data_IF_903638315982
#
_entry.id   IF_903638315982
#
_cell.length_a   1.000
_cell.length_b   1.000
_cell.length_c   1.000
_cell.angle_alpha   90.00
_cell.angle_beta   90.00
_cell.angle_gamma   90.00
#
_symmetry.space_group_name_H-M   'P 1'
#
loop_
_entity.id
_entity.type
_entity.pdbx_description
1 polymer ?
#
# COMPACT_ATOMS: atom_id res chain seq x y z
N UNK A 1 -13.27 -16.77 -8.33
CA UNK A 1 -12.52 -16.76 -7.75
C UNK A 1 -13.19 -18.24 -6.34
N UNK A 2 -11.65 -18.05 -5.36
CA UNK A 2 -12.26 -19.48 -4.38
C UNK A 2 -13.14 -18.88 -3.54
N UNK A 3 -14.18 -19.54 -2.99
CA UNK A 3 -15.14 -19.22 -2.09
C UNK A 3 -14.72 -20.40 -1.19
N UNK A 4 -14.45 -19.66 0.46
CA UNK A 4 -13.83 -20.70 1.14
C UNK A 4 -14.98 -20.47 2.39
N UNK A 5 -15.29 -21.74 3.21
CA UNK A 5 -15.97 -20.78 4.84
C UNK A 5 -14.88 -20.35 5.81
N UNK A 6 -15.81 -20.52 6.81
CA UNK A 6 -15.33 -19.04 7.89
C UNK A 6 -14.11 -20.32 8.42
N UNK A 7 -14.34 -21.47 8.56
CA UNK A 7 -12.91 -22.47 9.16
C UNK A 7 -11.82 -22.47 7.61
N UNK A 8 -12.20 -22.57 6.68
CA UNK A 8 -10.99 -22.66 5.68
C UNK A 8 -10.43 -21.48 5.44
N UNK A 9 -11.22 -20.19 5.76
CA UNK A 9 -10.82 -18.68 5.54
C UNK A 9 -9.61 -18.46 6.98
N UNK A 10 -10.22 -19.18 8.18
CA UNK A 10 -9.65 -19.14 9.22
C UNK A 10 -7.96 -19.64 9.48
N UNK A 11 -8.33 -20.68 9.09
CA UNK A 11 -7.01 -21.77 8.72
C UNK A 11 -6.07 -21.58 7.77
N UNK A 12 -6.37 -20.58 6.60
CA UNK A 12 -5.71 -19.58 5.62
C UNK A 12 -4.80 -18.52 6.26
N UNK A 13 -5.98 -17.60 7.08
CA UNK A 13 -5.54 -16.42 7.93
C UNK A 13 -4.40 -17.08 8.93
N UNK A 14 -4.81 -17.95 9.43
CA UNK A 14 -3.45 -18.38 10.74
C UNK A 14 -2.26 -18.89 9.80
N UNK A 15 -1.78 -19.29 9.02
CA UNK A 15 -0.88 -20.01 8.73
C UNK A 15 -0.02 -18.52 7.76
N UNK A 16 -1.29 -17.74 7.03
CA UNK A 16 -0.45 -16.47 7.13
C UNK A 16 0.32 -15.73 7.72
N UNK A 17 -0.52 -15.41 9.07
CA UNK A 17 -0.09 -14.83 10.11
C UNK A 17 1.44 -15.52 10.89
N UNK A 18 1.13 -17.01 11.06
CA UNK A 18 2.70 -17.62 11.12
C UNK A 18 3.71 -17.42 10.51
N UNK A 19 3.43 -17.55 8.89
CA UNK A 19 4.25 -16.81 7.92
C UNK A 19 5.01 -15.33 7.59
N UNK A 20 4.13 -14.14 8.22
CA UNK A 20 4.09 -13.37 7.92
C UNK A 20 5.86 -12.18 8.25
N UNK A 21 6.07 -12.87 9.42
CA UNK A 21 7.35 -12.62 9.87
C UNK A 21 7.23 -11.43 10.69
N UNK A 22 6.08 -11.14 11.10
CA UNK A 22 5.84 -10.02 12.10
C UNK A 22 6.01 -10.52 13.29
N UNK A 23 5.73 -11.48 13.98
CA UNK A 23 6.03 -12.48 15.15
C UNK A 23 7.43 -12.74 14.97
N UNK A 24 8.50 -12.67 16.00
CA UNK A 24 9.78 -12.65 16.49
C UNK A 24 10.25 -13.19 17.39
N UNK A 25 10.44 -14.32 17.75
CA UNK A 25 10.77 -15.08 19.36
C UNK A 25 12.35 -14.27 19.13
N UNK A 26 12.62 -13.44 20.01
CA UNK A 26 13.81 -12.67 20.32
C UNK A 26 13.89 -12.93 21.47
N UNK A 27 14.81 -13.78 22.21
CA UNK A 27 15.64 -13.99 23.53
C UNK A 27 14.15 -14.55 24.36
N UNK A 28 13.49 -15.86 24.26
CA UNK A 28 12.57 -16.16 24.68
C UNK A 28 11.38 -15.31 24.36
N UNK A 29 11.20 -14.16 24.14
CA UNK A 29 9.87 -13.16 24.12
C UNK A 29 9.28 -13.23 22.73
N UNK A 30 7.74 -13.10 22.48
CA UNK A 30 7.41 -12.69 21.38
C UNK A 30 7.15 -11.25 21.17
N UNK A 31 7.96 -10.62 19.78
CA UNK A 31 8.31 -9.29 20.13
C UNK A 31 7.10 -9.15 18.69
N UNK A 32 6.12 -8.52 18.65
CA UNK A 32 5.41 -8.16 17.59
C UNK A 32 6.58 -7.06 16.53
N UNK A 33 6.84 -7.29 15.48
CA UNK A 33 8.04 -6.45 14.78
C UNK A 33 7.30 -6.10 13.48
N UNK A 34 6.34 -5.09 13.49
CA UNK A 34 6.11 -4.21 12.44
C UNK A 34 4.64 -5.18 11.40
N UNK A 35 4.36 -5.13 10.42
CA UNK A 35 3.04 -5.45 9.64
C UNK A 35 3.34 -6.72 9.19
N UNK A 36 4.48 -7.31 9.03
CA UNK A 36 4.91 -8.37 8.00
C UNK A 36 5.13 -8.34 6.60
N UNK A 37 5.91 -9.11 5.72
CA UNK A 37 6.21 -9.04 4.48
C UNK A 37 4.90 -9.41 3.41
N UNK A 38 4.22 -8.57 2.84
CA UNK A 38 2.97 -8.77 1.99
C UNK A 38 3.18 -9.77 0.90
N UNK A 39 4.41 -9.70 0.07
CA UNK A 39 4.71 -10.75 -0.49
C UNK A 39 4.74 -12.03 -0.08
N UNK A 40 4.95 -12.25 1.30
CA UNK A 40 5.30 -13.44 1.81
C UNK A 40 4.09 -14.24 2.05
N UNK A 41 3.44 -13.04 2.69
CA UNK A 41 1.57 -13.21 3.02
C UNK A 41 0.83 -13.54 1.69
N UNK A 42 1.04 -12.99 0.76
CA UNK A 42 0.41 -13.56 -0.60
C UNK A 42 0.74 -14.55 -1.17
N UNK A 43 2.07 -15.11 -0.89
CA UNK A 43 2.52 -16.50 -1.72
C UNK A 43 1.95 -17.72 -0.47
N UNK A 44 1.92 -17.32 0.88
CA UNK A 44 1.69 -18.34 2.02
C UNK A 44 -0.36 -18.39 1.66
N UNK A 45 -0.82 -17.16 1.49
CA UNK A 45 -2.04 -17.47 1.12
C UNK A 45 -2.47 -18.58 -0.05
N UNK A 46 -1.94 -18.26 -0.91
CA UNK A 46 -1.80 -19.01 -2.28
C UNK A 46 -1.65 -20.55 -1.75
N UNK A 47 -0.08 -20.91 -1.46
CA UNK A 47 -0.11 -22.05 -1.45
C UNK A 47 -1.16 -22.85 -0.29
N UNK A 48 -1.41 -22.12 0.99
CA UNK A 48 -2.73 -22.41 2.27
C UNK A 48 -3.81 -22.51 1.48
N UNK A 49 -4.62 -21.41 0.29
CA UNK A 49 -6.08 -21.81 -0.23
C UNK A 49 -5.83 -23.02 -1.39
N UNK A 50 -4.83 -23.69 -1.91
CA UNK A 50 -4.49 -24.56 -2.49
C UNK A 50 -4.42 -26.18 -2.04
N UNK A 51 -3.95 -25.59 -0.81
CA UNK A 51 -3.97 -26.98 0.54
C UNK A 51 -5.46 -27.29 0.69
N UNK A 52 -6.02 -26.15 1.07
CA UNK A 52 -7.31 -26.10 1.94
C UNK A 52 -8.21 -26.91 1.19
N UNK A 53 -8.00 -26.50 -0.78
CA UNK A 53 -8.86 -27.22 -1.28
C UNK A 53 -8.52 -28.46 -1.84
N UNK A 54 -7.57 -29.31 -1.96
CA UNK A 54 -7.10 -30.27 -1.50
C UNK A 54 -7.17 -31.26 -0.81
N UNK A 55 -7.99 -30.65 0.83
CA UNK A 55 -7.35 -31.47 2.32
C UNK A 55 -9.26 -31.26 2.27
N UNK A 56 -10.13 -30.81 2.33
CA UNK A 56 -11.39 -30.30 2.21
C UNK A 56 -12.71 -31.61 1.97
N UNK A 57 -12.19 -31.92 0.93
CA UNK A 57 -12.56 -33.35 0.95
C UNK A 57 -12.44 -34.44 1.22
N UNK A 58 -10.83 -34.55 1.83
CA UNK A 58 -10.81 -35.79 1.69
C UNK A 58 -11.29 -35.59 3.72
N UNK A 59 -11.17 -35.19 4.27
CA UNK A 59 -10.99 -34.79 5.69
C UNK A 59 -12.48 -34.85 6.70
N UNK A 60 -13.71 -34.62 5.43
CA UNK A 60 -14.88 -35.33 6.13
C UNK A 60 -15.61 -34.30 7.17
N UNK A 61 -15.89 -34.48 8.17
CA UNK A 61 -16.16 -34.37 9.51
C UNK A 61 -15.22 -33.92 10.50
N UNK A 62 -13.96 -34.61 10.21
CA UNK A 62 -12.79 -33.77 10.91
C UNK A 62 -12.14 -32.23 10.36
N UNK A 63 -12.96 -32.11 9.51
CA UNK A 63 -12.50 -30.86 9.09
C UNK A 63 -11.92 -29.65 9.57
N UNK A 64 -13.12 -29.55 11.02
CA UNK A 64 -12.79 -28.55 11.79
C UNK A 64 -11.85 -28.80 12.78
N UNK A 65 -11.41 -29.84 13.10
CA UNK A 65 -10.48 -30.21 13.85
C UNK A 65 -8.80 -30.22 13.01
N UNK A 66 -8.79 -30.70 12.23
CA UNK A 66 -7.38 -31.54 11.19
C UNK A 66 -7.26 -30.15 10.57
N UNK A 67 -8.16 -29.74 9.70
CA UNK A 67 -7.78 -28.91 8.42
C UNK A 67 -6.81 -27.15 9.12
N UNK A 68 -7.20 -26.91 10.33
CA UNK A 68 -6.20 -25.58 10.74
C UNK A 68 -4.88 -26.20 11.48
N UNK A 69 -4.44 -27.16 11.54
CA UNK A 69 -3.42 -27.28 12.63
C UNK A 69 -2.76 -28.27 11.19
N UNK A 70 -3.13 -28.64 10.06
CA UNK A 70 -3.01 -29.36 8.90
C UNK A 70 -1.96 -27.97 7.84
N UNK A 71 -2.70 -27.12 7.95
CA UNK A 71 -2.63 -25.75 6.60
C UNK A 71 -1.29 -24.97 7.70
N UNK A 72 -1.77 -24.80 9.16
CA UNK A 72 -1.12 -23.95 9.61
C UNK A 72 -0.22 -24.29 9.60
N UNK A 73 0.55 -25.73 9.74
CA UNK A 73 1.91 -26.45 9.60
C UNK A 73 2.56 -26.69 8.85
N UNK A 74 2.15 -26.86 7.71
CA UNK A 74 2.34 -26.91 6.19
C UNK A 74 2.33 -25.50 5.65
N UNK A 75 0.91 -24.92 5.10
CA UNK A 75 1.60 -23.90 5.00
C UNK A 75 2.09 -22.61 5.40
N UNK A 76 1.78 -22.47 6.53
CA UNK A 76 3.07 -21.27 7.45
C UNK A 76 4.51 -22.06 7.41
N UNK A 77 4.57 -23.27 7.38
CA UNK A 77 5.76 -23.69 7.31
C UNK A 77 6.82 -23.33 6.15
N UNK A 78 5.86 -23.47 4.77
CA UNK A 78 6.46 -23.13 3.47
C UNK A 78 6.61 -21.82 3.59
N UNK A 79 5.72 -20.99 3.98
CA UNK A 79 6.09 -19.25 4.08
C UNK A 79 7.24 -18.86 5.01
N UNK A 80 7.30 -19.87 5.92
CA UNK A 80 8.63 -19.52 6.41
C UNK A 80 9.81 -19.48 6.11
N UNK A 81 9.46 -21.09 5.25
CA UNK A 81 11.19 -21.48 4.45
C UNK A 81 11.45 -20.04 3.23
N UNK A 82 9.94 -19.38 2.77
CA UNK A 82 9.83 -18.59 1.76
C UNK A 82 10.37 -16.82 2.67
N UNK A 83 10.07 -16.81 3.91
CA UNK A 83 10.28 -15.20 4.43
C UNK A 83 11.78 -14.76 3.92
N UNK A 84 13.14 -15.54 4.51
CA UNK A 84 14.30 -15.02 3.95
C UNK A 84 14.31 -14.28 2.69
N UNK A 85 13.49 -14.85 1.55
CA UNK A 85 13.83 -15.01 0.50
C UNK A 85 12.90 -13.61 -0.01
N UNK A 86 11.62 -13.53 0.67
CA UNK A 86 11.08 -12.51 0.02
C UNK A 86 11.40 -10.67 1.01
N UNK A 87 11.81 -11.14 1.97
CA UNK A 87 12.14 -9.98 2.61
C UNK A 87 14.20 -9.71 2.51
N UNK A 88 14.91 -10.40 1.43
CA UNK A 88 15.59 -9.58 0.43
C UNK A 88 15.41 -8.96 -0.31
N UNK A 89 13.90 -9.45 -0.96
CA UNK A 89 13.44 -8.00 -2.38
C UNK A 89 12.64 -7.75 -1.70
N UNK A 90 12.01 -7.40 -0.57
CA UNK A 90 11.73 -6.10 0.33
C UNK A 90 13.10 -5.11 0.59
N UNK A 91 13.95 -5.90 1.31
CA UNK A 91 14.85 -5.20 1.45
C UNK A 91 15.51 -4.73 0.37
N UNK A 92 16.11 -5.54 -0.31
CA UNK A 92 16.71 -4.08 -1.70
C UNK A 92 15.68 -3.01 -2.17
N UNK A 93 14.56 -2.94 -2.50
CA UNK A 93 13.76 -2.29 -2.39
C UNK A 93 13.55 -1.40 -1.67
N UNK A 94 13.77 -1.43 -0.23
CA UNK A 94 14.00 -0.31 0.78
C UNK A 94 15.56 0.06 0.43
N UNK A 95 16.35 -0.32 0.87
CA UNK A 95 17.63 0.07 0.17
C UNK A 95 17.62 1.29 -0.94
N UNK A 96 17.18 0.87 -1.96
CA UNK A 96 16.80 1.32 -3.41
C UNK A 96 16.57 3.09 -2.81
N UNK A 97 15.13 3.11 -2.53
CA UNK A 97 14.33 4.02 -1.91
C UNK A 97 14.99 4.89 -0.68
N UNK A 98 16.27 3.88 0.24
CA UNK A 98 16.88 4.86 1.11
C UNK A 98 17.89 5.69 0.06
N UNK A 99 18.60 5.37 -1.28
CA UNK A 99 19.45 5.92 -1.60
C UNK A 99 18.75 7.42 -2.44
N UNK A 100 17.72 7.29 -2.48
CA UNK A 100 16.95 8.64 -3.00
C UNK A 100 16.60 9.96 -1.82
N UNK A 101 16.91 9.37 -0.64
CA UNK A 101 17.16 10.54 0.62
C UNK A 101 18.67 11.51 0.22
N UNK A 102 19.38 10.80 -0.36
CA UNK A 102 20.66 11.51 -0.26
C UNK A 102 20.83 12.49 -1.30
N UNK A 103 19.76 12.56 -2.60
CA UNK A 103 19.35 14.01 -3.57
C UNK A 103 19.23 14.97 -2.58
N UNK A 104 19.65 15.93 -3.70
CA UNK A 104 19.12 17.20 -3.65
C UNK A 104 17.34 17.19 -3.25
N UNK A 105 16.89 18.13 -2.25
CA UNK A 105 15.36 18.19 -1.89
C UNK A 105 14.61 18.20 -2.33
N UNK A 106 14.33 18.84 -3.71
CA UNK A 106 13.48 18.84 -4.84
C UNK A 106 13.67 17.98 -5.53
N UNK A 107 14.86 17.01 -5.73
CA UNK A 107 15.04 15.95 -6.90
C UNK A 107 14.36 14.46 -5.81
N UNK A 108 15.09 15.00 -4.65
CA UNK A 108 14.26 13.92 -3.44
C UNK A 108 12.62 13.94 -3.49
N UNK A 109 12.21 14.93 -3.02
CA UNK A 109 10.74 14.90 -3.12
C UNK A 109 9.73 14.61 -4.11
N UNK A 110 10.39 14.81 -5.43
CA UNK A 110 9.59 13.87 -6.57
C UNK A 110 10.06 12.46 -6.54
N UNK A 111 10.97 12.06 -6.68
CA UNK A 111 11.37 10.66 -7.13
C UNK A 111 10.65 9.70 -5.38
N UNK A 112 10.75 10.65 -3.98
CA UNK A 112 10.11 9.82 -3.04
C UNK A 112 8.50 9.67 -3.46
N UNK A 113 7.73 11.22 -4.17
CA UNK A 113 6.50 10.97 -4.15
C UNK A 113 5.74 9.43 -5.01
N UNK A 114 6.91 9.61 -6.25
CA UNK A 114 7.05 8.50 -7.06
C UNK A 114 6.64 7.38 -6.70
N UNK A 115 7.93 6.72 -5.68
CA UNK A 115 8.66 5.34 -5.60
C UNK A 115 7.13 4.72 -4.52
N UNK A 116 6.78 5.92 -3.54
CA UNK A 116 5.81 5.63 -2.76
C UNK A 116 4.22 5.65 -3.03
N UNK A 117 4.27 6.22 -4.21
CA UNK A 117 2.93 6.17 -4.99
C UNK A 117 2.47 4.25 -5.85
N UNK A 118 3.95 4.41 -6.32
CA UNK A 118 3.89 2.83 -6.94
C UNK A 118 4.05 1.75 -6.01
N UNK A 119 4.60 1.83 -4.86
CA UNK A 119 4.79 1.07 -3.67
C UNK A 119 3.00 0.83 -3.33
N UNK A 120 2.45 1.84 -3.08
CA UNK A 120 1.19 1.50 -2.14
C UNK A 120 0.27 0.92 -3.36
N UNK A 121 0.15 1.14 -3.96
CA UNK A 121 -0.44 0.31 -5.16
C UNK A 121 0.50 -0.83 -5.60
N UNK A 122 1.22 -1.23 -5.13
CA UNK A 122 1.87 -2.79 -5.19
C UNK A 122 1.58 -3.56 -4.28
N UNK A 123 1.97 -5.20 -4.30
CA UNK A 123 1.56 -6.19 -3.20
C UNK A 123 3.44 -6.06 -2.63
N UNK A 124 3.54 -4.60 -2.37
CA UNK A 124 4.24 -4.00 -0.97
C UNK A 124 3.77 -3.57 0.01
N UNK A 125 4.43 -3.44 0.96
CA UNK A 125 4.23 -2.49 1.94
C UNK A 125 5.03 -0.65 2.21
N UNK A 126 4.21 -0.07 1.70
CA UNK A 126 4.91 1.06 1.70
C UNK A 126 5.41 1.57 2.74
N UNK A 127 3.86 1.56 4.38
CA UNK A 127 4.60 1.68 5.68
C UNK A 127 5.83 0.86 5.73
N UNK A 128 5.70 -0.30 5.44
CA UNK A 128 6.46 -1.19 5.99
C UNK A 128 8.51 -0.81 5.39
N UNK A 129 8.07 -0.30 4.50
CA UNK A 129 9.27 0.41 3.86
C UNK A 129 9.97 1.93 4.41
N UNK A 130 9.02 2.14 4.55
CA UNK A 130 9.39 3.60 5.36
C UNK A 130 9.46 3.29 6.63
N UNK A 131 9.15 2.37 7.44
CA UNK A 131 9.99 2.16 9.25
C UNK A 131 10.89 1.31 8.72
N UNK A 132 11.05 0.88 7.67
CA UNK A 132 12.23 -0.18 7.69
C UNK A 132 13.61 0.42 7.59
N UNK A 133 13.29 1.67 6.38
CA UNK A 133 14.61 2.35 6.16
C UNK A 133 14.69 3.84 7.12
N UNK A 134 13.72 4.46 7.79
CA UNK A 134 13.63 5.49 8.98
C UNK A 134 13.23 6.35 7.91
N UNK A 135 12.23 6.87 7.23
CA UNK A 135 12.19 7.95 6.28
C UNK A 135 11.49 9.13 7.52
N UNK A 136 12.19 10.17 7.45
CA UNK A 136 11.85 11.50 8.02
C UNK A 136 11.76 12.53 7.90
N UNK A 137 11.59 13.89 7.69
CA UNK A 137 11.55 14.63 7.47
C UNK A 137 10.48 15.38 5.96
N UNK A 138 11.27 16.06 5.16
CA UNK A 138 11.03 15.87 4.00
C UNK A 138 11.07 15.15 2.87
N UNK A 139 11.54 14.25 3.12
CA UNK A 139 11.42 12.99 2.62
C UNK A 139 10.48 11.79 2.84
N UNK A 140 9.54 12.10 3.91
CA UNK A 140 8.25 11.46 4.32
C UNK A 140 7.40 12.28 4.29
N UNK A 141 7.15 13.87 4.46
CA UNK A 141 6.27 14.51 3.69
C UNK A 141 5.66 14.74 2.19
N UNK A 142 6.85 14.55 1.47
CA UNK A 142 6.96 13.97 0.17
C UNK A 142 6.46 12.87 -0.25
N UNK A 143 6.77 12.02 0.56
CA UNK A 143 6.39 10.31 -0.09
C UNK A 143 4.66 10.49 0.44
N UNK A 144 4.35 11.48 1.31
CA UNK A 144 2.89 10.98 1.55
C UNK A 144 2.24 12.21 0.83
N UNK A 145 2.53 13.24 0.57
CA UNK A 145 1.88 13.45 -0.78
C UNK A 145 1.69 12.93 -2.07
N UNK A 146 2.97 12.37 -2.38
CA UNK A 146 2.91 11.90 -3.33
C UNK A 146 1.89 10.66 -3.39
N UNK A 147 1.77 9.82 -2.43
CA UNK A 147 0.13 8.91 -2.02
C UNK A 147 -1.02 9.33 -2.17
N UNK A 148 -1.17 10.62 -1.51
CA UNK A 148 -2.23 11.62 -1.44
C UNK A 148 -2.54 11.72 -3.01
N UNK A 149 -1.53 12.69 -3.88
CA UNK A 149 -1.77 12.37 -5.52
C UNK A 149 -2.43 11.33 -6.08
N UNK A 150 -1.64 10.34 -5.42
CA UNK A 150 -1.76 9.07 -6.52
C UNK A 150 -3.34 8.32 -5.57
N UNK A 151 -3.97 8.62 -4.60
CA UNK A 151 -5.36 7.97 -4.49
C UNK A 151 -6.17 8.74 -4.66
N UNK A 152 -5.64 10.50 -5.11
CA UNK A 152 -6.91 11.03 -5.27
C UNK A 152 -7.16 10.95 -7.00
N UNK A 153 -5.57 10.64 -7.50
CA UNK A 153 -6.01 9.97 -9.16
C UNK A 153 -6.81 9.00 -9.73
N UNK A 154 -6.54 8.05 -8.28
CA UNK A 154 -7.25 6.54 -8.78
C UNK A 154 -8.25 6.99 -8.71
N UNK A 155 -9.07 7.77 -7.70
CA UNK A 155 -10.33 8.24 -7.61
C UNK A 155 -11.20 8.92 -7.98
N UNK A 156 -10.57 9.93 -8.60
CA UNK A 156 -11.15 10.39 -9.94
C UNK A 156 -11.07 10.00 -11.38
N UNK A 157 -10.32 9.12 -11.59
CA UNK A 157 -10.53 7.97 -12.88
C UNK A 157 -11.04 7.03 -12.86
N UNK A 158 -11.68 7.09 -11.62
CA UNK A 158 -12.61 5.73 -11.69
C UNK A 158 -13.42 5.86 -11.43
N UNK A 159 -14.30 7.20 -10.69
CA UNK A 159 -15.50 7.98 -10.20
C UNK A 159 -16.60 7.71 -11.31
N UNK A 160 -16.68 7.60 -12.47
CA UNK A 160 -17.52 7.07 -13.24
C UNK A 160 -18.40 5.84 -13.38
N UNK A 161 -17.60 4.39 -12.74
CA UNK A 161 -16.98 3.26 -13.22
C UNK A 161 -17.28 2.63 -11.86
N UNK A 162 -16.91 3.25 -10.94
CA UNK A 162 -17.01 3.21 -9.37
C UNK A 162 -18.29 3.37 -8.82
N UNK A 163 -18.74 2.75 -7.73
CA UNK A 163 -20.06 3.17 -7.08
C UNK A 163 -18.77 4.98 -5.82
N UNK A 164 -19.66 5.28 -5.43
CA UNK A 164 -19.70 7.08 -4.48
C UNK A 164 -18.07 6.21 -3.04
N UNK A 165 -19.14 4.98 -2.62
CA UNK A 165 -18.45 4.32 -1.43
C UNK A 165 -16.85 3.82 -1.95
N UNK A 166 -17.07 3.07 -2.77
CA UNK A 166 -15.66 2.92 -3.50
C UNK A 166 -14.63 4.16 -3.91
N UNK A 167 -15.11 5.14 -4.29
CA UNK A 167 -14.53 6.11 -4.94
C UNK A 167 -13.99 6.51 -3.49
N UNK A 168 -14.71 7.07 -2.64
CA UNK A 168 -14.44 7.49 -1.55
C UNK A 168 -13.15 6.75 -0.99
N UNK A 169 -13.48 5.44 -1.04
CA UNK A 169 -12.55 4.62 0.01
C UNK A 169 -10.71 4.57 -0.95
N UNK A 170 -10.73 5.17 -1.76
CA UNK A 170 -9.51 5.43 -2.18
C UNK A 170 -8.67 6.11 -1.45
N UNK A 171 -9.37 7.68 -1.21
CA UNK A 171 -8.49 8.59 -0.08
C UNK A 171 -8.76 8.25 1.41
N UNK A 172 -9.87 7.95 1.74
CA UNK A 172 -10.06 7.91 2.95
C UNK A 172 -9.57 6.61 3.32
N UNK A 173 -9.80 5.83 2.88
CA UNK A 173 -9.11 4.32 2.99
C UNK A 173 -7.49 4.03 2.46
N UNK A 174 -7.80 3.56 1.55
CA UNK A 174 -6.35 3.10 0.84
C UNK A 174 -6.41 3.13 -0.59
N UNK A 175 -5.42 3.66 -1.64
CA UNK A 175 -5.40 3.49 -2.99
C UNK A 175 -4.83 2.20 -3.29
N UNK A 176 -4.45 1.21 -2.80
CA UNK A 176 -4.01 0.19 -2.81
C UNK A 176 -5.40 -1.40 -2.87
N UNK A 177 -6.99 -0.64 -2.73
CA UNK A 177 -8.21 -1.18 -3.14
C UNK A 177 -7.77 -1.57 -4.58
N UNK A 178 -7.06 -0.61 -5.82
CA UNK A 178 -6.62 -0.99 -6.90
C UNK A 178 -5.35 -1.39 -7.51
N UNK A 179 -5.25 -2.08 -6.36
CA UNK A 179 -3.60 -3.44 -6.42
C UNK A 179 -3.87 -4.22 -7.23
N UNK A 180 -5.15 -5.09 -7.59
CA UNK A 180 -5.44 -5.99 -8.58
C UNK A 180 -5.48 -5.11 -10.33
N UNK A 181 -6.27 -4.05 -10.40
CA UNK A 181 -6.17 -3.61 -11.45
C UNK A 181 -4.64 -3.18 -12.16
N UNK A 182 -4.10 -2.48 -11.06
CA UNK A 182 -2.64 -2.32 -11.39
C UNK A 182 -1.93 -3.15 -11.65
N UNK A 183 -1.77 -4.17 -11.24
CA UNK A 183 -1.19 -5.65 -11.77
C UNK A 183 -1.62 -6.13 -13.16
N UNK A 184 -2.91 -6.15 -13.56
CA UNK A 184 -3.84 -6.34 -14.43
C UNK A 184 -3.06 -5.69 -15.53
N UNK A 185 -3.46 -4.29 -15.94
CA UNK A 185 -3.16 -3.36 -16.66
C UNK A 185 -1.77 -2.11 -15.98
N UNK A 186 -0.49 -2.81 -16.08
CA UNK A 186 0.64 -1.56 -15.11
C UNK A 186 0.75 -0.19 -16.40
N UNK A 187 0.30 0.23 -17.02
CA UNK A 187 -0.45 1.17 -18.22
C UNK A 187 -0.71 2.26 -16.66
N UNK A 188 -1.43 1.68 -16.20
CA UNK A 188 -2.20 2.75 -14.57
C UNK A 188 -1.24 3.40 -13.73
N UNK A 189 0.00 2.76 -13.93
CA UNK A 189 1.49 3.42 -13.06
C UNK A 189 1.52 4.82 -13.60
N UNK A 190 1.46 5.27 -14.68
CA UNK A 190 2.18 6.52 -15.95
C UNK A 190 1.70 7.63 -14.91
N UNK A 191 0.01 7.77 -14.89
CA UNK A 191 -1.16 8.51 -14.71
C UNK A 191 -0.81 8.44 -12.99
N UNK A 192 -0.33 8.03 -12.34
CA UNK A 192 -0.58 7.59 -11.09
C UNK A 192 0.88 7.98 -10.26
N UNK A 193 2.06 8.14 -10.84
CA UNK A 193 3.49 7.82 -10.59
C UNK A 193 3.69 9.53 -11.41
N UNK A 194 2.90 9.99 -12.28
CA UNK A 194 2.73 11.58 -12.71
C UNK A 194 2.42 12.25 -11.60
N UNK A 195 0.77 12.44 -11.27
CA UNK A 195 0.39 12.84 -10.46
C UNK A 195 1.42 13.09 -9.33
N UNK A 196 1.60 11.61 -8.45
CA UNK A 196 2.34 11.45 -7.26
C UNK A 196 3.94 12.49 -7.75
N UNK A 197 4.77 12.40 -8.56
CA UNK A 197 5.88 13.45 -8.20
C UNK A 197 5.58 14.65 -8.80
N UNK A 198 4.64 15.31 -9.13
CA UNK A 198 4.37 16.36 -9.09
C UNK A 198 3.98 16.88 -7.66
N UNK A 199 3.14 16.30 -6.63
CA UNK A 199 2.66 16.50 -5.37
C UNK A 199 3.80 16.49 -4.12
N UNK A 200 5.15 15.58 -4.96
CA UNK A 200 5.78 15.42 -3.79
C UNK A 200 7.19 16.25 -4.23
N UNK A 201 7.39 16.77 -5.62
CA UNK A 201 8.02 18.13 -5.53
C UNK A 201 7.92 19.54 -5.01
N UNK A 202 6.03 19.28 -4.94
CA UNK A 202 5.55 20.76 -4.20
C UNK A 202 6.00 20.33 -2.68
N UNK A 203 5.94 19.12 -2.53
CA UNK A 203 6.18 18.83 -0.67
C UNK A 203 7.58 19.38 -0.45
N UNK A 204 7.99 19.01 -1.40
CA UNK A 204 9.81 19.40 -1.06
C UNK A 204 9.86 21.04 -1.23
N UNK A 205 9.16 21.78 -2.00
CA UNK A 205 9.28 22.90 -2.11
C UNK A 205 9.08 23.99 -1.24
N UNK A 206 7.84 23.11 -0.68
CA UNK A 206 6.97 23.99 1.09
C UNK A 206 7.70 23.20 2.16
N UNK A 207 8.90 21.96 2.49
CA UNK A 207 9.05 21.51 3.09
C UNK A 207 8.54 20.77 3.86
N UNK A 208 7.54 20.28 3.53
CA UNK A 208 6.28 19.25 4.22
C UNK A 208 7.10 17.91 4.96
N UNK A 209 6.74 18.01 6.15
CA UNK A 209 7.55 17.03 7.11
C UNK A 209 6.86 16.13 7.06
N UNK A 210 7.00 15.39 8.21
CA UNK A 210 6.55 14.21 8.56
C UNK A 210 7.41 12.93 8.92
N UNK A 211 6.96 11.81 9.62
CA UNK A 211 8.28 10.73 10.51
C UNK A 211 7.70 9.34 9.80
N UNK A 212 8.99 8.76 10.42
CA UNK A 212 8.62 7.54 9.50
C UNK A 212 7.60 6.54 9.87
N UNK A 213 6.56 6.77 11.06
CA UNK A 213 5.40 6.43 10.94
C UNK A 213 4.22 6.74 10.41
N UNK A 214 4.60 7.96 9.89
CA UNK A 214 3.49 8.60 8.90
C UNK A 214 3.63 8.17 7.35
N UNK A 215 4.77 8.54 7.09
CA UNK A 215 5.19 7.64 5.75
C UNK A 215 4.74 6.51 5.38
N UNK A 216 4.28 6.95 4.28
CA UNK A 216 3.36 5.65 3.39
C UNK A 216 2.11 5.25 3.59
N UNK A 217 1.16 6.37 4.51
CA UNK A 217 -0.02 6.47 4.59
C UNK A 217 -0.77 7.41 3.28
N UNK A 218 0.15 8.86 3.10
CA UNK A 218 -0.66 9.57 2.55
C UNK A 218 -1.86 10.36 2.83
N UNK A 219 -2.98 10.20 2.89
CA UNK A 219 -4.60 10.65 3.13
C UNK A 219 -5.05 9.67 3.59
N UNK A 220 -4.19 8.39 3.40
CA UNK A 220 -5.27 7.34 4.48
C UNK A 220 -5.32 7.62 6.16
N UNK A 221 -6.70 7.36 6.91
CA UNK A 221 -7.05 7.71 7.94
C UNK A 221 -6.55 9.47 8.37
N UNK A 222 -6.33 10.35 7.61
CA UNK A 222 -5.91 11.44 7.46
C UNK A 222 -3.81 11.42 8.41
N UNK A 223 -3.54 10.30 8.40
CA UNK A 223 -2.17 10.43 9.09
C UNK A 223 -1.31 11.62 8.68
N UNK A 224 -0.90 11.31 7.10
CA UNK A 224 0.00 12.71 6.62
C UNK A 224 -0.51 13.82 7.14
N UNK A 225 -1.60 14.06 6.58
CA UNK A 225 -2.39 15.09 7.29
C UNK A 225 -1.78 15.92 8.45
N UNK A 226 -1.99 15.03 9.61
CA UNK A 226 -2.22 14.77 11.01
C UNK A 226 -0.45 14.95 11.15
N UNK A 227 0.53 14.29 10.96
CA UNK A 227 1.37 14.01 11.14
C UNK A 227 2.22 15.76 10.65
N UNK A 228 1.91 16.02 9.58
CA UNK A 228 2.20 17.22 9.05
C UNK A 228 2.19 18.73 9.71
N UNK A 229 0.93 18.45 10.49
CA UNK A 229 0.15 19.76 11.35
C UNK A 229 0.77 19.57 12.65
N UNK A 230 1.55 18.46 13.27
CA UNK A 230 2.00 18.33 13.81
C UNK A 230 3.41 19.09 13.99
N UNK A 231 4.46 18.73 12.88
CA UNK A 231 5.68 19.08 12.43
C UNK A 231 5.42 21.08 11.97
N UNK A 232 4.56 21.11 12.19
CA UNK A 232 4.26 22.71 11.49
C UNK A 232 3.21 23.79 12.64
N UNK A 233 4.34 24.50 12.83
CA UNK A 233 3.78 25.89 13.70
C UNK A 233 2.49 25.86 13.60
N UNK A 234 1.60 25.49 14.17
CA UNK A 234 -0.15 25.34 14.29
C UNK A 234 -0.73 26.39 14.08
N UNK A 235 -2.09 26.31 13.82
CA UNK A 235 -3.10 27.53 13.58
C UNK A 235 -3.80 27.81 12.52
N UNK A 236 -4.85 28.48 12.88
CA UNK A 236 -6.16 28.34 11.26
C UNK A 236 -5.25 28.01 10.14
N UNK A 237 -4.34 28.79 9.66
CA UNK A 237 -3.48 28.95 8.56
C UNK A 237 -3.27 27.96 7.76
N UNK A 238 -2.40 27.26 8.54
CA UNK A 238 -1.69 25.81 9.13
C UNK A 238 -2.30 24.68 8.33
N UNK A 239 -3.62 24.85 9.02
CA UNK A 239 -4.80 23.78 8.57
C UNK A 239 -5.57 23.96 7.82
N UNK A 240 -5.79 25.58 6.79
CA UNK A 240 -6.36 25.63 5.18
C UNK A 240 -5.28 25.66 4.36
N UNK A 241 -3.72 25.13 4.29
CA UNK A 241 -2.82 25.13 3.65
C UNK A 241 -2.63 23.30 3.84
N UNK A 242 -2.85 22.68 4.61
CA UNK A 242 -2.63 21.26 4.78
C UNK A 242 -3.96 20.60 4.12
N UNK A 243 -5.11 21.54 3.95
CA UNK A 243 -6.02 21.02 3.50
C UNK A 243 -5.72 21.63 1.68
N UNK A 244 -5.49 22.69 1.46
CA UNK A 244 -4.93 22.57 0.11
C UNK A 244 -3.79 21.66 -0.39
N UNK A 245 -2.88 21.21 -0.11
CA UNK A 245 -1.94 20.34 -0.06
C UNK A 245 -2.39 18.55 -0.03
N UNK A 246 -3.45 18.43 0.70
CA UNK A 246 -3.69 17.13 0.86
C UNK A 246 -5.18 17.18 0.33
N UNK A 247 -5.81 17.61 -0.26
CA UNK A 247 -7.19 17.57 -0.73
C UNK A 247 -7.20 18.54 -1.83
N UNK A 248 -6.51 20.20 -1.55
CA UNK A 248 -6.79 20.55 -3.13
C UNK A 248 -6.03 20.41 -4.25
N UNK A 249 -4.43 20.28 -4.25
CA UNK A 249 -3.96 19.85 -5.10
C UNK A 249 -3.60 18.48 -5.00
N UNK A 250 -4.17 17.27 -4.66
CA UNK A 250 -4.55 16.08 -5.23
C UNK A 250 -5.85 16.10 -6.52
N UNK A 251 -7.13 16.92 -5.68
CA UNK A 251 -8.20 16.86 -6.56
C UNK A 251 -7.45 17.29 -7.74
N UNK A 252 -6.88 18.31 -8.07
CA UNK A 252 -6.98 18.98 -9.29
C UNK A 252 -5.50 18.28 -10.06
N UNK A 253 -4.46 17.85 -9.72
CA UNK A 253 -4.10 16.60 -10.00
C UNK A 253 -4.67 15.10 -10.30
N UNK A 254 -5.55 14.95 -9.84
CA UNK A 254 -6.27 13.68 -10.34
C UNK A 254 -7.57 14.07 -11.72
N UNK A 255 -8.30 15.37 -11.80
CA UNK A 255 -8.80 15.76 -12.98
C UNK A 255 -7.59 16.09 -14.25
N UNK A 256 -6.83 16.65 -13.93
CA UNK A 256 -5.51 16.88 -14.41
C UNK A 256 -5.37 15.39 -15.29
N UNK A 257 -4.69 14.26 -14.40
CA UNK A 257 -4.11 13.02 -15.03
C UNK A 257 -5.55 12.39 -16.15
N UNK A 258 -6.78 12.73 -15.45
CA UNK A 258 -7.78 11.84 -16.30
C UNK A 258 -8.08 12.63 -17.49
N UNK A 259 -7.90 13.42 -17.69
CA UNK A 259 -8.33 14.53 -18.86
C UNK A 259 -7.12 14.51 -19.88
N UNK A 260 -5.45 13.99 -19.23
CA UNK A 260 -4.78 13.70 -20.51
C UNK A 260 -4.91 11.94 -20.58
N UNK A 261 -4.56 11.06 -19.78
CA UNK A 261 -4.73 9.85 -20.12
C UNK A 261 -5.44 9.25 -20.81
N UNK A 262 -7.20 9.72 -20.10
CA UNK A 262 -8.19 9.07 -20.43
C UNK A 262 -9.11 9.84 -21.57
N UNK A 263 -9.34 11.57 -21.31
CA UNK A 263 -9.69 11.94 -22.71
C UNK A 263 -9.03 12.40 -23.98
N UNK A 264 -7.76 12.80 -23.82
CA UNK A 264 -7.14 13.16 -24.86
C UNK A 264 -5.98 11.73 -25.48
N UNK A 265 -5.11 10.83 -24.26
CA UNK A 265 -4.44 10.10 -24.98
C UNK A 265 -5.13 8.78 -24.86
N UNK A 266 -6.04 8.71 -24.92
CA UNK A 266 -6.84 7.01 -24.57
C UNK A 266 -5.52 6.13 -23.98
N UNK A 267 -4.55 6.29 -23.34
CA UNK A 267 -3.47 5.62 -22.86
C UNK A 267 -4.08 4.78 -21.62
N UNK A 268 -5.13 4.66 -21.02
CA UNK A 268 -5.77 3.93 -20.19
C UNK A 268 -7.33 4.40 -20.12
N UNK A 269 -8.21 3.05 -20.01
CA UNK A 269 -9.62 3.29 -20.25
C UNK A 269 -10.28 3.41 -18.75
N UNK A 270 -11.50 3.67 -18.42
CA UNK A 270 -11.99 3.83 -17.02
C UNK A 270 -12.36 2.75 -17.04
N UNK A 271 -12.88 1.68 -17.65
CA UNK A 271 -13.18 0.21 -17.27
C UNK A 271 -12.14 -0.50 -16.77
N UNK A 272 -10.56 0.05 -16.91
CA UNK A 272 -9.34 -0.47 -16.49
C UNK A 272 -9.33 -0.52 -15.11
N UNK A 273 -10.26 0.44 -14.55
CA UNK A 273 -10.05 0.78 -12.84
C UNK A 273 -11.41 0.22 -12.39
N UNK A 274 -12.45 -0.18 -12.70
CA UNK A 274 -13.35 -0.92 -12.13
C UNK A 274 -12.92 -1.89 -11.10
N UNK A 275 -13.39 -1.42 -10.07
CA UNK A 275 -13.33 -2.73 -8.47
C UNK A 275 -14.45 -3.30 -8.95
N UNK A 276 -14.25 -4.76 -9.03
CA UNK A 276 -15.52 -5.55 -8.78
C UNK A 276 -15.44 -5.82 -7.39
N UNK A 277 -16.94 -5.21 -7.07
CA UNK A 277 -17.37 -5.38 -5.54
C UNK A 277 -18.34 -6.64 -5.89
N UNK A 278 -17.99 -7.58 -4.79
CA UNK A 278 -18.88 -8.96 -4.93
C UNK A 278 -19.93 -8.63 -4.45
#
# INVERSE_FOLDING_TARGET
MLKFNLIQSGSITAAAMIASGAFQVKNGQIILSGSGDVINIALTIFFAAFLVKFLTPKLGSYTVLLLPLIVAVVAGGVGQFMLPYTKMVTGAVGQTIGTLTNFQPLVMGMLMGIAFAALIVSPISSVGIAMAIGVEGIASGSANLGITACAFTLAIMSSKVNGFGTTIAHFIGTPKIQMANMLKNPRLFLPVIASAGIAGLVGAIFEISGTANSAGFGSAGLIGPMATYQEMAGGPLAIGFIMLLFAGMPILLGFAMRYIFIQKLQFVREEDLVIEDK
#
